data_IF_794755927664
#
_entry.id   IF_794755927664
#
_cell.length_a   1.000
_cell.length_b   1.000
_cell.length_c   1.000
_cell.angle_alpha   90.00
_cell.angle_beta   90.00
_cell.angle_gamma   90.00
#
_symmetry.space_group_name_H-M   'P 1'
#
loop_
_entity.id
_entity.type
_entity.pdbx_description
1 polymer ?
#
# COMPACT_ATOMS: atom_id res chain seq x y z
N UNK A 1 10.73 25.53 -29.28
CA UNK A 1 11.00 25.48 -28.28
C UNK A 1 11.73 24.14 -27.32
N UNK A 2 10.21 23.00 -27.32
CA UNK A 2 11.10 21.81 -26.62
C UNK A 2 11.96 20.71 -27.16
N UNK A 3 12.37 21.10 -28.21
CA UNK A 3 13.84 20.34 -28.81
C UNK A 3 15.33 21.71 -29.17
N UNK A 4 15.19 23.16 -28.47
CA UNK A 4 16.29 23.97 -28.56
C UNK A 4 17.00 24.14 -27.39
N UNK A 5 18.30 24.35 -27.74
CA UNK A 5 19.13 23.95 -26.45
C UNK A 5 18.91 25.85 -25.50
N UNK A 6 18.18 26.64 -26.10
CA UNK A 6 17.98 27.72 -25.40
C UNK A 6 16.48 28.52 -26.06
N UNK A 7 15.91 28.82 -25.08
CA UNK A 7 14.62 29.66 -25.63
C UNK A 7 14.39 31.18 -25.29
N UNK A 8 13.50 31.70 -25.88
CA UNK A 8 13.14 33.24 -25.05
C UNK A 8 12.04 33.04 -23.71
N UNK A 9 11.68 33.79 -23.34
CA UNK A 9 10.45 34.51 -22.98
C UNK A 9 9.07 34.19 -23.18
N UNK A 10 9.49 34.96 -24.52
CA UNK A 10 8.35 35.40 -25.67
C UNK A 10 7.76 33.30 -26.18
N UNK A 11 9.18 32.72 -26.22
CA UNK A 11 8.73 31.68 -27.30
C UNK A 11 8.18 30.36 -25.83
N UNK A 12 8.30 31.25 -24.40
CA UNK A 12 7.97 30.28 -23.36
C UNK A 12 6.49 30.65 -23.30
N UNK A 13 5.55 32.20 -23.10
CA UNK A 13 4.67 32.38 -23.27
C UNK A 13 3.72 31.73 -24.70
N UNK A 14 4.30 31.67 -25.84
CA UNK A 14 3.70 30.80 -26.54
C UNK A 14 3.07 29.63 -26.12
N UNK A 15 4.56 29.26 -24.82
CA UNK A 15 3.84 27.93 -24.33
C UNK A 15 2.37 27.43 -23.59
N UNK A 16 2.05 28.77 -23.52
CA UNK A 16 1.17 28.94 -22.35
C UNK A 16 -0.41 28.52 -22.01
N UNK A 17 -0.93 27.86 -24.12
CA UNK A 17 -1.67 27.07 -24.11
C UNK A 17 -1.30 25.48 -23.67
N UNK A 18 -0.38 24.80 -23.40
CA UNK A 18 0.21 23.67 -22.75
C UNK A 18 0.36 23.67 -21.59
N UNK A 19 -0.17 24.87 -20.74
CA UNK A 19 -0.17 24.81 -19.31
C UNK A 19 -0.99 24.01 -18.90
N UNK A 20 -0.68 22.99 -18.16
CA UNK A 20 -2.01 22.51 -17.43
C UNK A 20 -3.11 23.12 -16.85
N UNK A 21 -2.78 24.04 -15.87
CA UNK A 21 -3.21 25.63 -15.48
C UNK A 21 -4.32 25.80 -16.39
N UNK A 22 -4.25 25.54 -17.75
CA UNK A 22 -5.12 26.29 -18.66
C UNK A 22 -6.14 24.80 -19.70
N UNK A 23 -6.00 23.76 -18.55
CA UNK A 23 -6.70 22.48 -19.77
C UNK A 23 -7.96 22.40 -19.73
N UNK A 24 -9.10 22.92 -19.00
CA UNK A 24 -10.33 23.67 -18.76
C UNK A 24 -10.72 24.85 -19.57
N UNK A 25 -10.05 25.71 -20.42
CA UNK A 25 -10.24 26.41 -21.36
C UNK A 25 -10.06 26.00 -22.97
N UNK A 26 -8.99 24.67 -22.69
CA UNK A 26 -9.06 23.89 -24.22
C UNK A 26 -10.01 22.27 -24.20
N UNK A 27 -11.22 23.02 -24.64
CA UNK A 27 -12.46 22.12 -24.38
C UNK A 27 -11.84 20.84 -25.85
N UNK A 28 -11.01 21.37 -26.86
CA UNK A 28 -10.18 19.70 -27.84
C UNK A 28 -9.65 18.98 -26.93
N UNK A 29 -8.44 19.18 -26.05
CA UNK A 29 -7.77 18.63 -25.36
C UNK A 29 -7.92 17.99 -23.94
N UNK A 30 -8.64 18.35 -23.10
CA UNK A 30 -9.83 18.31 -22.05
C UNK A 30 -10.85 16.80 -22.64
N UNK A 31 -11.39 17.10 -23.71
CA UNK A 31 -12.45 15.82 -24.61
C UNK A 31 -11.12 14.99 -24.69
N UNK A 32 -10.30 15.16 -25.00
CA UNK A 32 -9.36 13.94 -25.78
C UNK A 32 -8.57 13.35 -24.04
N UNK A 33 -8.63 13.84 -23.27
CA UNK A 33 -8.11 13.42 -22.09
C UNK A 33 -9.01 12.61 -21.54
N UNK A 34 -10.56 13.11 -21.25
CA UNK A 34 -11.51 12.65 -20.81
C UNK A 34 -11.93 11.23 -21.76
N UNK A 35 -11.64 11.56 -22.97
CA UNK A 35 -11.83 10.17 -24.09
C UNK A 35 -10.12 8.82 -23.82
N UNK A 36 -9.50 9.35 -23.26
CA UNK A 36 -8.39 8.68 -22.82
C UNK A 36 -8.25 7.99 -21.53
N UNK A 37 -8.39 8.51 -20.35
CA UNK A 37 -8.57 8.23 -19.06
C UNK A 37 -9.84 7.26 -18.79
N UNK A 38 -11.09 7.96 -19.17
CA UNK A 38 -12.22 7.43 -18.69
C UNK A 38 -12.85 6.03 -20.08
N UNK A 39 -11.76 5.91 -21.50
CA UNK A 39 -11.88 4.52 -22.67
C UNK A 39 -13.22 5.22 -22.95
N UNK A 40 -14.18 5.80 -23.40
CA UNK A 40 -15.19 6.53 -23.76
C UNK A 40 -15.13 6.40 -25.57
N UNK A 41 -14.20 6.30 -26.14
CA UNK A 41 -14.26 5.75 -27.33
C UNK A 41 -12.73 4.56 -27.67
N UNK A 42 -13.65 3.59 -28.70
CA UNK A 42 -12.67 2.45 -29.20
C UNK A 42 -10.63 2.21 -29.19
N UNK A 43 -10.54 4.08 -29.36
CA UNK A 43 -9.18 3.59 -29.85
C UNK A 43 -8.73 3.46 -28.47
N UNK A 44 -9.38 3.94 -27.03
CA UNK A 44 -8.70 3.79 -25.66
C UNK A 44 -9.39 2.75 -25.35
N UNK A 45 -9.92 2.01 -25.78
CA UNK A 45 -10.42 0.79 -24.97
C UNK A 45 -9.51 -0.20 -24.70
N UNK A 46 -8.85 -0.53 -25.23
CA UNK A 46 -7.60 -1.46 -25.51
C UNK A 46 -6.57 -1.17 -24.15
N UNK A 47 -5.71 -1.92 -24.28
CA UNK A 47 -3.97 -2.10 -23.13
C UNK A 47 -4.35 -1.32 -21.71
N UNK A 48 -5.79 -2.32 -21.06
CA UNK A 48 -5.74 -1.58 -19.50
C UNK A 48 -6.86 -0.59 -19.55
N UNK A 49 -7.70 0.29 -20.36
CA UNK A 49 -8.36 1.07 -20.60
C UNK A 49 -9.67 1.23 -19.97
N UNK A 50 -10.27 -0.19 -19.95
CA UNK A 50 -11.41 -1.09 -19.47
C UNK A 50 -11.03 -0.45 -18.09
N UNK A 51 -10.15 -1.37 -17.57
CA UNK A 51 -9.84 -1.61 -16.41
C UNK A 51 -9.46 -0.06 -14.99
N UNK A 52 -9.14 0.75 -16.50
CA UNK A 52 -8.61 2.43 -16.00
C UNK A 52 -10.21 2.87 -15.63
N UNK A 53 -10.89 3.04 -16.80
CA UNK A 53 -12.47 3.47 -16.57
C UNK A 53 -13.37 2.80 -15.38
N UNK A 54 -13.14 1.35 -15.62
CA UNK A 54 -13.78 0.98 -14.02
C UNK A 54 -13.01 1.35 -12.70
N UNK A 55 -11.71 1.46 -12.82
CA UNK A 55 -11.17 2.38 -11.22
C UNK A 55 -11.45 3.96 -10.94
N UNK A 56 -11.57 5.03 -12.24
CA UNK A 56 -12.13 6.16 -12.25
C UNK A 56 -13.32 5.94 -11.23
N UNK A 57 -14.30 5.27 -12.39
CA UNK A 57 -16.11 4.92 -11.88
C UNK A 57 -15.75 4.85 -10.73
N UNK A 58 -15.17 3.85 -9.55
CA UNK A 58 -14.70 3.30 -8.53
C UNK A 58 -15.27 4.73 -7.93
N UNK A 59 -13.78 5.58 -8.13
CA UNK A 59 -13.37 6.57 -7.46
C UNK A 59 -14.60 7.53 -7.05
N UNK A 60 -15.13 7.99 -8.32
CA UNK A 60 -16.46 8.69 -8.38
C UNK A 60 -17.73 8.11 -7.58
N UNK A 61 -17.69 6.80 -7.63
CA UNK A 61 -18.77 6.52 -7.11
C UNK A 61 -18.74 6.39 -5.20
N UNK A 62 -17.35 6.29 -4.91
CA UNK A 62 -16.63 6.50 -3.29
C UNK A 62 -17.04 8.37 -3.12
N UNK A 63 -16.78 8.77 -4.13
CA UNK A 63 -17.36 10.25 -3.60
C UNK A 63 -19.18 10.93 -3.38
N UNK A 64 -19.18 10.33 -4.70
CA UNK A 64 -20.71 10.21 -4.67
C UNK A 64 -21.92 9.90 -3.34
N UNK A 65 -20.76 9.12 -2.52
CA UNK A 65 -21.10 8.28 -0.89
C UNK A 65 -21.77 9.19 -0.03
N UNK A 66 -22.94 9.44 0.39
CA UNK A 66 -23.36 10.45 1.32
C UNK A 66 -22.60 10.21 2.87
N UNK A 67 -21.61 8.77 3.47
CA UNK A 67 -21.60 8.34 4.14
C UNK A 67 -19.97 8.94 4.37
N UNK A 68 -19.91 9.78 4.87
CA UNK A 68 -18.24 10.76 4.69
C UNK A 68 -17.67 10.52 6.20
N UNK A 69 -16.58 10.90 7.00
CA UNK A 69 -15.76 11.19 7.94
C UNK A 69 -15.04 12.53 7.46
N UNK A 70 -15.29 13.70 8.32
CA UNK A 70 -14.24 14.77 7.66
C UNK A 70 -12.21 14.31 8.57
N UNK A 71 -12.68 13.20 9.56
CA UNK A 71 -11.35 12.92 9.93
C UNK A 71 -10.02 11.92 9.10
N UNK A 72 -10.97 11.91 7.47
CA UNK A 72 -10.33 10.72 7.27
C UNK A 72 -10.22 11.90 5.08
N UNK A 73 -9.13 11.96 4.86
CA UNK A 73 -9.09 12.30 3.72
C UNK A 73 -9.60 11.35 2.45
N UNK A 74 -9.64 11.56 1.65
CA UNK A 74 -10.29 10.79 0.20
C UNK A 74 -9.38 9.15 0.30
N UNK A 75 -7.98 9.38 0.23
CA UNK A 75 -7.16 8.60 0.36
C UNK A 75 -7.44 7.34 1.49
N UNK A 76 -7.95 8.00 2.56
CA UNK A 76 -8.21 7.06 4.03
C UNK A 76 -9.14 6.29 3.53
N UNK A 77 -10.34 6.96 2.95
CA UNK A 77 -11.35 6.51 2.84
C UNK A 77 -11.58 5.22 1.57
N UNK A 78 -10.70 6.03 1.04
CA UNK A 78 -10.28 4.83 -0.15
C UNK A 78 -9.83 4.06 0.25
N UNK A 79 -9.05 3.71 0.70
CA UNK A 79 -8.58 2.32 1.75
C UNK A 79 -8.96 2.05 2.87
N UNK A 80 -9.78 2.16 3.10
CA UNK A 80 -10.80 1.56 4.25
C UNK A 80 -11.68 0.84 3.45
N UNK A 81 -12.65 1.71 2.94
CA UNK A 81 -13.67 1.39 2.10
C UNK A 81 -13.42 -0.01 0.81
N UNK A 82 -12.01 0.12 -0.07
CA UNK A 82 -11.42 -0.77 -0.68
C UNK A 82 -11.39 -2.22 -0.14
N UNK A 83 -10.31 -2.27 0.88
CA UNK A 83 -9.62 -2.95 1.62
C UNK A 83 -10.85 -4.11 2.22
N UNK A 84 -12.34 -3.58 2.77
CA UNK A 84 -13.14 -4.20 3.35
C UNK A 84 -14.21 -4.02 2.44
N UNK A 85 -14.92 -3.48 1.41
CA UNK A 85 -15.62 -3.63 0.94
C UNK A 85 -16.81 -2.88 1.93
N UNK A 86 -16.74 -2.23 2.86
CA UNK A 86 -17.50 -1.08 3.37
C UNK A 86 -17.39 -0.01 3.46
N UNK A 87 -18.48 0.91 3.54
CA UNK A 87 -17.99 2.78 3.46
C UNK A 87 -18.12 2.61 4.80
N UNK A 88 -17.33 4.08 5.43
CA UNK A 88 -16.97 4.54 6.24
C UNK A 88 -17.94 4.41 7.81
N UNK A 89 -19.44 4.36 7.41
CA UNK A 89 -20.40 4.09 8.64
C UNK A 89 -20.56 2.69 8.50
N UNK A 90 -19.64 2.24 7.97
CA UNK A 90 -19.70 0.72 7.79
C UNK A 90 -20.67 0.21 7.18
N UNK A 91 -21.54 0.24 6.46
CA UNK A 91 -22.57 -0.19 5.56
C UNK A 91 -21.84 -0.87 4.30
N UNK A 92 -22.10 -1.91 3.95
CA UNK A 92 -22.07 -2.62 2.68
C UNK A 92 -21.68 -1.45 1.28
N UNK A 93 -20.45 -1.55 0.94
CA UNK A 93 -20.22 -0.51 -0.38
C UNK A 93 -21.07 -1.27 -1.36
N UNK A 94 -22.02 -0.84 -1.83
CA UNK A 94 -23.16 -1.42 -3.08
C UNK A 94 -22.46 -1.02 -4.22
N UNK A 95 -21.04 -1.26 -4.60
CA UNK A 95 -20.76 -1.09 -5.81
C UNK A 95 -21.03 -1.81 -7.44
N UNK A 96 -21.57 -1.49 -8.46
CA UNK A 96 -22.13 -2.13 -9.12
C UNK A 96 -21.46 -3.22 -9.90
N UNK A 97 -21.76 -4.26 -10.89
CA UNK A 97 -21.62 -5.63 -11.28
C UNK A 97 -19.96 -4.89 -12.00
N UNK A 98 -20.74 -3.96 -12.79
CA UNK A 98 -19.27 -3.30 -13.39
C UNK A 98 -17.89 -3.10 -12.72
N UNK A 99 -18.23 -2.48 -11.74
CA UNK A 99 -17.09 -2.00 -10.31
C UNK A 99 -16.42 -2.89 -9.79
N UNK A 100 -17.49 -4.30 -9.00
CA UNK A 100 -17.19 -4.91 -8.20
C UNK A 100 -15.30 -5.53 -8.43
N UNK A 101 -15.32 -6.18 -9.50
CA UNK A 101 -13.87 -7.06 -9.75
C UNK A 101 -12.69 -5.86 -9.49
N UNK A 102 -13.06 -4.08 -9.69
CA UNK A 102 -11.94 -2.96 -9.35
C UNK A 102 -12.05 -3.38 -8.07
N UNK A 103 -12.71 -3.29 -7.55
CA UNK A 103 -13.48 -2.88 -5.81
C UNK A 103 -12.15 -3.94 -5.08
N UNK A 104 -12.37 -5.44 -5.65
CA UNK A 104 -11.48 -6.42 -5.45
C UNK A 104 -10.19 -6.37 -5.59
N UNK A 105 -9.74 -5.66 -6.48
CA UNK A 105 -8.60 -5.72 -6.98
C UNK A 105 -7.71 -4.56 -6.30
N UNK A 106 -8.79 -3.08 -5.72
CA UNK A 106 -8.27 -2.69 -4.97
C UNK A 106 -8.20 -3.01 -3.21
N UNK A 107 -9.20 -3.91 -3.05
CA UNK A 107 -8.80 -4.91 -1.40
C UNK A 107 -7.17 -5.57 -1.34
N UNK A 108 -7.39 -6.27 -2.83
CA UNK A 108 -5.97 -6.93 -2.93
C UNK A 108 -4.91 -5.80 -2.55
N UNK A 109 -4.82 -4.85 -3.26
CA UNK A 109 -3.92 -4.10 -3.10
C UNK A 109 -3.88 -3.22 -1.68
N UNK A 110 -5.25 -2.67 -0.89
CA UNK A 110 -4.39 -2.52 0.25
C UNK A 110 -4.31 -3.77 1.26
N UNK A 111 -4.32 -5.48 0.78
CA UNK A 111 -3.95 -5.90 1.45
C UNK A 111 -2.57 -6.35 1.97
N UNK A 112 -1.93 -5.63 0.57
CA UNK A 112 -0.83 -5.96 0.08
C UNK A 112 0.23 -4.45 0.76
N UNK A 113 -0.35 -3.84 0.94
CA UNK A 113 0.08 -2.61 1.18
C UNK A 113 0.45 -2.28 2.74
N UNK A 114 -0.67 -3.19 3.24
CA UNK A 114 -0.43 -3.84 5.03
C UNK A 114 0.67 -4.86 5.06
N UNK A 115 0.35 -5.59 4.71
CA UNK A 115 1.79 -6.52 4.60
C UNK A 115 3.13 -5.72 4.25
N UNK A 116 3.44 -5.17 3.06
CA UNK A 116 4.29 -3.76 3.02
C UNK A 116 5.06 -3.49 4.60
N UNK A 117 3.58 -2.29 4.79
CA UNK A 117 4.16 -1.36 5.87
C UNK A 117 4.23 -2.54 7.42
N UNK A 118 3.75 -3.35 7.04
CA UNK A 118 4.03 -4.06 8.42
C UNK A 118 5.56 -4.98 8.46
N UNK A 119 6.08 -5.79 7.40
CA UNK A 119 7.46 -6.00 7.31
C UNK A 119 8.40 -4.79 7.17
N UNK A 120 7.97 -3.93 6.40
CA UNK A 120 8.79 -2.59 6.65
C UNK A 120 9.16 -2.22 8.06
N UNK A 121 7.71 -1.69 9.13
CA UNK A 121 8.11 -1.70 10.25
C UNK A 121 9.19 -2.39 11.26
N UNK A 122 8.60 -4.11 11.00
CA UNK A 122 9.04 -4.54 12.01
C UNK A 122 10.84 -4.67 11.33
N UNK A 123 10.78 -4.71 10.03
CA UNK A 123 12.66 -4.60 9.60
C UNK A 123 13.46 -2.92 10.04
N UNK A 124 12.58 -1.93 9.63
CA UNK A 124 13.33 -0.52 10.70
C UNK A 124 13.71 -0.77 12.14
N UNK A 125 12.61 -0.74 12.83
CA UNK A 125 12.55 -1.19 14.40
C UNK A 125 14.11 -1.98 14.44
N UNK A 126 13.99 -2.95 13.60
CA UNK A 126 15.46 -4.20 13.79
C UNK A 126 16.37 -3.11 13.50
N UNK A 127 16.59 -2.57 12.79
CA UNK A 127 17.79 -2.08 11.90
C UNK A 127 18.34 -0.66 13.14
N UNK A 128 16.97 0.15 13.28
CA UNK A 128 17.39 1.15 14.56
C UNK A 128 17.82 0.68 15.45
N UNK A 129 17.50 -0.43 16.22
CA UNK A 129 18.00 -1.07 17.21
C UNK A 129 19.18 -1.56 17.22
N UNK A 130 19.56 -2.27 15.78
CA UNK A 130 20.90 -2.44 15.64
C UNK A 130 21.70 -0.79 15.67
N UNK A 131 21.47 -0.12 15.28
CA UNK A 131 21.87 1.39 15.24
C UNK A 131 22.20 2.00 16.84
N UNK A 132 21.17 1.62 17.73
CA UNK A 132 21.40 2.00 18.65
C UNK A 132 22.06 0.44 19.88
N UNK A 133 22.20 -0.21 19.68
CA UNK A 133 22.82 -0.99 21.13
C UNK A 133 24.16 -1.92 20.23
N UNK A 134 23.65 -2.10 19.28
CA UNK A 134 25.36 -3.12 18.28
C UNK A 134 26.07 -2.17 17.75
N UNK A 135 26.66 -0.90 17.71
CA UNK A 135 26.82 -0.05 17.10
C UNK A 135 27.24 -0.09 15.71
N UNK A 136 25.46 -0.44 15.24
CA UNK A 136 25.41 -0.79 13.82
C UNK A 136 25.74 -1.61 13.30
N UNK A 137 26.03 -2.83 14.10
CA UNK A 137 26.94 -3.79 12.97
C UNK A 137 26.37 -5.15 13.79
N UNK A 138 26.10 -6.20 12.76
CA UNK A 138 25.97 -7.68 13.16
C UNK A 138 26.72 -8.19 12.18
N UNK A 139 27.05 -9.65 12.75
CA UNK A 139 27.93 -10.75 12.06
C UNK A 139 27.58 -11.74 10.97
N UNK A 140 25.69 -11.93 10.89
CA UNK A 140 25.21 -12.64 9.82
C UNK A 140 23.86 -12.08 10.19
N UNK A 141 22.56 -12.65 9.29
CA UNK A 141 21.42 -12.18 9.11
C UNK A 141 20.51 -12.44 10.49
N UNK A 142 20.94 -13.89 10.62
CA UNK A 142 20.43 -14.56 12.02
C UNK A 142 20.52 -13.29 13.35
N UNK A 143 21.15 -12.80 13.59
CA UNK A 143 21.60 -11.73 14.41
C UNK A 143 20.47 -10.85 14.41
N UNK A 144 19.86 -10.34 13.30
CA UNK A 144 18.87 -9.90 13.20
C UNK A 144 17.71 -10.54 13.91
N UNK A 145 17.38 -11.21 13.88
CA UNK A 145 16.20 -11.88 14.33
C UNK A 145 16.62 -11.86 16.08
N UNK A 146 17.78 -12.34 16.54
CA UNK A 146 17.70 -12.10 18.28
C UNK A 146 17.24 -10.43 18.57
N UNK A 147 17.78 -9.49 17.89
CA UNK A 147 17.25 -8.20 17.73
C UNK A 147 15.17 -7.97 17.82
N UNK A 148 14.80 -9.01 16.91
CA UNK A 148 13.45 -8.45 16.81
C UNK A 148 12.70 -9.09 17.65
N UNK A 149 13.34 -10.28 18.11
CA UNK A 149 13.09 -10.90 19.56
C UNK A 149 13.19 -9.98 20.84
N UNK A 150 13.98 -9.27 21.05
CA UNK A 150 14.34 -8.71 21.76
C UNK A 150 13.18 -6.85 21.93
N UNK A 151 13.10 -6.98 21.01
CA UNK A 151 12.14 -5.99 20.85
C UNK A 151 10.43 -6.03 21.07
N UNK A 152 10.46 -7.57 21.34
CA UNK A 152 8.90 -8.15 21.21
C UNK A 152 9.20 -8.86 22.84
N UNK A 153 9.90 -8.70 23.29
CA UNK A 153 10.45 -9.27 24.83
C UNK A 153 8.82 -9.14 26.12
N UNK A 154 8.20 -7.99 25.98
CA UNK A 154 6.80 -7.87 26.13
C UNK A 154 5.82 -8.63 26.07
N UNK A 155 5.90 -9.62 24.92
CA UNK A 155 4.93 -10.48 24.65
C UNK A 155 5.63 -11.88 24.90
N UNK A 156 6.50 -12.27 25.81
CA UNK A 156 7.34 -13.10 26.31
C UNK A 156 6.19 -14.27 26.73
N UNK A 157 5.26 -14.47 26.72
CA UNK A 157 4.26 -15.78 27.10
C UNK A 157 3.85 -16.08 25.39
N UNK A 158 3.56 -15.33 24.70
CA UNK A 158 2.76 -15.70 23.56
C UNK A 158 4.12 -15.96 22.39
N UNK A 159 5.29 -15.42 22.47
CA UNK A 159 6.43 -15.83 21.86
C UNK A 159 6.67 -17.50 21.64
N UNK A 160 6.33 -18.00 22.87
CA UNK A 160 6.13 -19.52 23.23
C UNK A 160 4.91 -20.05 22.75
N UNK A 161 4.04 -19.63 22.30
CA UNK A 161 3.04 -20.35 21.72
C UNK A 161 3.38 -20.62 20.04
N UNK A 162 2.57 -21.84 20.03
CA UNK A 162 2.42 -22.77 18.79
C UNK A 162 1.70 -21.25 17.65
N UNK A 163 2.37 -20.45 16.70
CA UNK A 163 1.68 -19.68 16.32
C UNK A 163 0.39 -19.96 15.83
N UNK A 164 0.15 -21.13 15.00
CA UNK A 164 -1.46 -21.49 15.05
C UNK A 164 -2.26 -21.22 16.01
N UNK A 165 -1.92 -21.39 16.96
CA UNK A 165 -2.84 -21.03 18.51
C UNK A 165 -2.94 -19.46 18.47
N UNK A 166 -2.09 -18.79 18.53
CA UNK A 166 -1.86 -17.45 18.59
C UNK A 166 -3.00 -16.71 17.19
N UNK A 167 -2.68 -17.08 16.20
CA UNK A 167 -3.71 -16.82 15.45
C UNK A 167 -5.31 -17.41 15.24
N UNK A 168 -4.75 -18.77 15.89
CA UNK A 168 -6.45 -18.59 16.01
C UNK A 168 -7.46 -18.07 17.18
N UNK A 169 -6.44 -17.35 18.33
CA UNK A 169 -6.90 -16.78 19.19
C UNK A 169 -7.19 -15.27 18.77
N UNK A 170 -6.28 -14.33 17.85
CA UNK A 170 -6.44 -13.26 17.15
C UNK A 170 -7.73 -13.21 15.80
N UNK A 171 -7.69 -14.41 15.52
CA UNK A 171 -9.30 -14.63 14.93
C UNK A 171 -10.23 -14.47 15.58
N UNK A 172 -10.23 -14.81 16.91
CA UNK A 172 -11.74 -14.59 17.63
C UNK A 172 -11.59 -13.49 18.25
N UNK A 173 -10.58 -12.63 18.36
CA UNK A 173 -10.76 -10.92 19.06
C UNK A 173 -11.05 -9.84 17.65
N UNK A 174 -10.51 -10.22 17.05
CA UNK A 174 -10.63 -9.47 15.41
C UNK A 174 -11.70 -8.48 15.54
N UNK A 175 -12.01 -7.41 15.28
CA UNK A 175 -13.20 -6.42 14.92
C UNK A 175 -13.54 -7.12 13.56
N UNK A 176 -14.95 -7.18 13.30
CA UNK A 176 -15.29 -7.47 12.10
C UNK A 176 -14.61 -6.37 10.75
N UNK A 177 -14.49 -7.22 9.62
CA UNK A 177 -14.14 -6.54 8.44
C UNK A 177 -14.71 -5.38 8.49
N UNK A 178 -15.40 -5.05 8.30
CA UNK A 178 -17.03 -4.05 7.88
C UNK A 178 -15.92 -2.61 8.89
N UNK A 179 -15.86 -2.84 10.16
CA UNK A 179 -15.53 -1.92 11.21
C UNK A 179 -14.36 -1.43 11.35
N UNK A 180 -13.83 -1.11 9.82
CA UNK A 180 -12.27 -0.79 9.86
C UNK A 180 -11.66 0.45 10.52
N UNK A 181 -13.00 1.16 11.15
CA UNK A 181 -12.59 2.70 12.19
C UNK A 181 -12.07 1.93 13.74
N UNK A 182 -12.61 0.90 13.83
CA UNK A 182 -12.23 0.49 15.26
C UNK A 182 -10.96 0.48 15.20
N UNK A 183 -10.25 0.74 16.49
CA UNK A 183 -8.52 1.32 16.76
C UNK A 183 -7.97 -0.29 16.92
N UNK A 184 -8.60 -1.18 16.91
CA UNK A 184 -8.03 -2.34 16.86
C UNK A 184 -7.78 -3.62 15.83
N UNK A 185 -8.32 -2.50 14.48
CA UNK A 185 -8.46 -2.74 12.99
C UNK A 185 -7.27 -2.89 12.39
N UNK A 186 -6.66 -3.65 11.72
CA UNK A 186 -5.48 -4.26 10.98
C UNK A 186 -5.30 -2.64 10.45
N UNK A 187 -6.22 -2.14 9.43
CA UNK A 187 -6.17 -0.69 9.12
C UNK A 187 -5.79 0.44 9.86
N UNK A 188 -6.22 0.70 11.28
CA UNK A 188 -5.87 1.68 12.12
C UNK A 188 -4.38 1.07 12.49
N UNK A 189 -3.79 0.07 12.82
CA UNK A 189 -2.61 -0.14 13.42
C UNK A 189 -1.77 -0.44 12.50
N UNK A 190 -2.15 0.00 11.16
CA UNK A 190 -0.87 0.12 9.90
C UNK A 190 -0.92 1.74 9.76
N UNK A 191 -2.11 2.34 9.85
CA UNK A 191 -2.19 4.20 10.36
C UNK A 191 -1.20 4.47 11.76
N UNK A 192 -1.62 4.26 12.85
CA UNK A 192 -0.39 4.17 13.98
C UNK A 192 0.98 3.47 13.69
N UNK A 193 1.20 2.48 12.98
CA UNK A 193 2.32 2.12 12.69
C UNK A 193 3.04 3.38 12.15
N UNK A 194 2.32 3.81 10.79
CA UNK A 194 3.14 4.98 10.27
C UNK A 194 3.35 5.92 10.54
N UNK A 195 2.54 6.50 11.69
CA UNK A 195 3.06 7.90 12.83
C UNK A 195 3.64 7.48 13.87
N UNK A 196 4.27 6.22 14.33
CA UNK A 196 5.42 6.14 15.05
C UNK A 196 6.81 6.89 14.92
N UNK A 197 6.99 7.57 15.72
CA UNK A 197 8.65 8.17 15.44
C UNK A 197 9.68 7.02 15.37
N UNK A 198 10.25 6.57 14.44
CA UNK A 198 11.13 6.15 14.15
C UNK A 198 12.87 6.09 14.97
N UNK A 199 12.81 7.55 14.94
CA UNK A 199 14.16 8.19 15.98
C UNK A 199 14.17 8.43 17.06
N UNK A 200 12.84 7.67 17.63
CA UNK A 200 12.50 7.65 18.77
C UNK A 200 12.84 6.46 19.56
N UNK A 201 13.64 6.22 20.28
CA UNK A 201 14.07 5.18 20.78
C UNK A 201 13.52 4.22 21.80
N UNK A 202 12.26 5.23 22.45
CA UNK A 202 11.10 4.62 22.80
C UNK A 202 10.06 3.95 22.19
N UNK A 203 10.09 4.13 21.19
CA UNK A 203 8.85 3.80 20.11
C UNK A 203 9.05 2.35 19.27
N UNK A 204 10.30 2.05 19.39
CA UNK A 204 11.16 0.89 18.64
C UNK A 204 10.33 -0.70 19.25
N UNK A 205 10.10 -0.82 20.32
CA UNK A 205 9.04 -2.03 20.55
C UNK A 205 7.44 -2.01 20.23
N UNK A 206 7.18 -0.64 20.29
CA UNK A 206 5.43 -0.01 19.99
C UNK A 206 5.22 -0.19 18.30
N UNK A 207 6.51 0.07 17.13
CA UNK A 207 6.61 -0.40 16.45
C UNK A 207 6.63 -1.90 15.77
N UNK A 208 7.84 -2.50 16.61
CA UNK A 208 8.13 -3.68 16.38
C UNK A 208 7.07 -4.60 17.14
N UNK A 209 5.70 -4.21 17.50
CA UNK A 209 4.40 -4.81 18.13
C UNK A 209 3.25 -4.37 17.16
N UNK A 210 3.22 -3.53 17.03
CA UNK A 210 2.17 -3.15 15.66
C UNK A 210 2.40 -3.80 14.53
N UNK A 211 3.92 -3.93 13.86
CA UNK A 211 3.96 -4.55 12.67
C UNK A 211 3.69 -6.06 12.81
N UNK A 212 3.92 -6.68 14.52
CA UNK A 212 3.83 -8.19 14.53
C UNK A 212 2.06 -8.27 14.61
N UNK A 213 1.50 -7.57 15.05
CA UNK A 213 -0.54 -7.26 15.38
C UNK A 213 -0.74 -7.48 13.65
N UNK A 214 -0.33 -6.59 13.04
CA UNK A 214 -0.77 -6.31 11.43
C UNK A 214 -0.65 -8.01 10.84
N UNK A 215 0.56 -7.99 11.06
CA UNK A 215 1.04 -10.00 10.40
C UNK A 215 -0.13 -11.20 11.05
N UNK A 216 -0.29 -10.91 12.13
CA UNK A 216 -1.49 -11.87 12.84
C UNK A 216 -2.58 -11.76 12.30
N UNK A 217 -2.55 -10.70 12.15
CA UNK A 217 -4.40 -9.91 11.75
C UNK A 217 -4.45 -10.87 10.36
N UNK A 218 -3.61 -10.37 9.35
CA UNK A 218 -3.46 -10.10 8.15
C UNK A 218 -3.82 -12.04 7.75
N UNK A 219 -2.99 -13.17 8.78
CA UNK A 219 -3.04 -14.43 8.84
C UNK A 219 -4.33 -14.98 9.28
N UNK A 220 -4.87 -14.41 10.33
CA UNK A 220 -6.01 -14.83 10.79
C UNK A 220 -7.47 -13.98 10.03
N UNK A 221 -7.12 -13.22 8.71
CA UNK A 221 -8.23 -13.54 7.79
C UNK A 221 -7.98 -14.13 6.89
N UNK A 222 -7.01 -14.68 7.02
CA UNK A 222 -6.43 -15.74 5.69
C UNK A 222 -6.13 -15.25 4.04
N UNK A 223 -5.38 -16.29 3.71
CA UNK A 223 -5.28 -15.93 2.19
C UNK A 223 -5.99 -17.55 1.41
N UNK A 224 -6.95 -17.88 1.41
CA UNK A 224 -7.37 -19.14 1.04
C UNK A 224 -7.31 -19.67 -0.54
N UNK A 225 -8.03 -18.49 -0.82
CA UNK A 225 -8.26 -18.10 -1.98
C UNK A 225 -7.33 -17.34 -3.07
N UNK A 226 -6.79 -17.55 -4.41
CA UNK A 226 -5.94 -16.90 -5.87
C UNK A 226 -6.24 -15.38 -5.37
N UNK A 227 -5.50 -14.85 -4.48
CA UNK A 227 -5.75 -13.24 -4.64
C UNK A 227 -5.69 -12.42 -5.40
N UNK A 228 -5.44 -12.78 -6.58
CA UNK A 228 -5.10 -11.86 -8.01
C UNK A 228 -6.06 -12.45 -8.75
N UNK A 229 -6.77 -13.39 -8.76
CA UNK A 229 -7.44 -14.32 -9.80
C UNK A 229 -8.24 -12.46 -10.54
N UNK A 230 -8.65 -11.67 -9.81
CA UNK A 230 -8.90 -10.42 -11.25
C UNK A 230 -7.93 -9.83 -11.88
N UNK A 231 -7.04 -10.30 -11.63
CA UNK A 231 -5.57 -9.77 -12.45
C UNK A 231 -5.05 -10.85 -13.58
N UNK A 232 -4.69 -9.89 -14.81
CA UNK A 232 -4.37 -10.25 -16.14
C UNK A 232 -2.75 -10.68 -15.45
N UNK A 233 -2.00 -11.81 -14.97
CA UNK A 233 -0.63 -11.51 -15.08
C UNK A 233 -0.23 -12.65 -15.36
N UNK A 234 1.50 -12.45 -15.97
CA UNK A 234 1.49 -13.48 -16.28
C UNK A 234 1.89 -14.43 -15.56
N UNK A 235 2.17 -16.14 -15.98
CA UNK A 235 2.63 -16.69 -14.76
C UNK A 235 3.72 -16.75 -14.25
N UNK A 236 5.41 -16.42 -14.33
CA UNK A 236 5.93 -15.61 -13.95
C UNK A 236 6.35 -14.17 -13.07
N UNK A 237 5.11 -13.57 -13.14
CA UNK A 237 5.06 -12.22 -12.89
C UNK A 237 5.52 -12.40 -11.36
N UNK A 238 4.77 -13.42 -10.33
CA UNK A 238 5.11 -13.52 -9.08
C UNK A 238 6.84 -14.11 -8.85
N UNK A 239 7.86 -12.95 -8.30
CA UNK A 239 8.89 -14.24 -7.59
C UNK A 239 8.47 -14.67 -5.69
N UNK A 240 8.46 -15.85 -6.00
CA UNK A 240 8.15 -16.28 -4.85
C UNK A 240 9.02 -15.41 -3.18
N UNK A 241 10.24 -15.16 -3.46
CA UNK A 241 11.11 -14.27 -2.95
C UNK A 241 10.65 -12.80 -2.36
N UNK A 242 9.99 -12.74 -3.44
CA UNK A 242 9.50 -11.56 -3.14
C UNK A 242 8.13 -11.44 -1.98
N UNK A 243 7.78 -9.83 -1.14
CA UNK A 243 6.66 -9.95 -0.17
C UNK A 243 5.60 -9.89 -0.94
N UNK A 244 4.22 -10.53 -1.17
CA UNK A 244 3.07 -9.95 -1.31
C UNK A 244 1.99 -11.52 -1.04
N UNK A 245 0.69 -11.43 -1.52
CA UNK A 245 -0.10 -11.87 -0.82
C UNK A 245 -0.16 -13.70 -0.96
N UNK A 246 0.43 -13.79 -2.32
CA UNK A 246 0.73 -15.28 -2.84
C UNK A 246 1.89 -15.96 -1.70
N UNK A 247 3.00 -15.33 -1.63
CA UNK A 247 4.22 -15.73 -0.45
C UNK A 247 3.71 -15.67 1.09
N UNK A 248 3.20 -14.63 1.51
CA UNK A 248 2.42 -15.06 2.50
C UNK A 248 1.89 -16.10 2.96
N UNK A 249 1.09 -16.79 1.70
CA UNK A 249 0.00 -18.00 1.44
C UNK A 249 1.05 -19.02 1.71
N UNK A 250 2.00 -18.88 0.89
CA UNK A 250 2.96 -20.17 0.64
C UNK A 250 3.73 -20.66 1.92
N UNK A 251 4.26 -19.54 2.41
CA UNK A 251 5.09 -19.39 3.55
C UNK A 251 4.04 -20.23 4.76
N UNK A 252 2.94 -19.72 4.84
CA UNK A 252 1.75 -19.73 5.85
C UNK A 252 1.45 -21.54 5.90
N UNK A 253 1.51 -21.67 4.37
CA UNK A 253 1.03 -23.03 4.37
C UNK A 253 2.31 -24.44 4.55
N UNK A 254 3.48 -23.65 4.47
CA UNK A 254 4.66 -24.93 4.07
C UNK A 254 5.83 -24.48 4.80
N UNK A 255 6.27 -23.29 5.46
CA UNK A 255 7.27 -22.83 5.73
C UNK A 255 7.07 -22.59 7.05
N UNK A 256 5.69 -21.63 7.81
CA UNK A 256 5.38 -21.90 8.99
C UNK A 256 4.37 -23.06 9.92
N UNK A 257 4.82 -24.13 9.17
CA UNK A 257 3.90 -24.68 10.09
C UNK A 257 4.65 -25.71 11.14
N UNK A 258 3.99 -25.64 12.27
CA UNK A 258 4.57 -25.91 13.49
C UNK A 258 5.69 -25.28 13.99
N UNK A 259 5.89 -23.99 13.64
CA UNK A 259 6.61 -23.09 14.32
C UNK A 259 6.13 -22.28 15.32
N UNK A 260 6.74 -22.14 16.27
CA UNK A 260 6.55 -21.23 17.69
C UNK A 260 5.92 -19.79 17.09
N UNK A 261 5.59 -18.42 17.89
CA UNK A 261 5.77 -17.64 17.81
C UNK A 261 7.11 -17.03 17.51
N UNK A 262 7.92 -17.12 18.62
CA UNK A 262 9.49 -16.73 18.25
C UNK A 262 9.94 -17.00 16.74
N UNK A 263 10.34 -18.27 16.54
CA UNK A 263 10.57 -18.66 15.47
C UNK A 263 9.86 -18.48 14.43
N UNK A 264 8.38 -17.96 14.19
CA UNK A 264 7.97 -17.12 12.92
C UNK A 264 9.22 -15.94 12.86
N UNK A 265 8.85 -15.19 14.02
CA UNK A 265 9.39 -14.05 13.67
C UNK A 265 10.70 -13.83 13.53
N UNK A 266 11.31 -14.73 14.40
CA UNK A 266 12.89 -14.96 13.81
C UNK A 266 12.88 -15.18 12.04
N UNK A 267 11.90 -16.04 11.51
CA UNK A 267 11.93 -16.52 10.18
C UNK A 267 12.02 -14.53 9.02
N UNK A 268 10.51 -14.04 10.04
CA UNK A 268 9.95 -12.94 9.21
C UNK A 268 11.53 -11.85 9.21
N UNK A 269 11.87 -11.72 10.26
CA UNK A 269 13.42 -10.74 10.40
C UNK A 269 14.48 -11.11 9.69
N UNK A 270 14.66 -12.24 8.91
CA UNK A 270 15.75 -12.99 8.73
C UNK A 270 15.34 -12.94 6.89
N UNK A 271 13.93 -13.69 6.40
CA UNK A 271 13.79 -13.75 5.14
C UNK A 271 13.46 -12.99 4.14
N UNK A 272 12.26 -12.25 5.09
CA UNK A 272 11.45 -11.14 4.49
C UNK A 272 12.29 -9.72 4.89
N UNK A 273 12.48 -9.24 6.02
CA UNK A 273 13.48 -8.53 6.43
C UNK A 273 14.83 -8.68 5.99
N UNK A 274 15.94 -8.79 6.37
CA UNK A 274 17.34 -8.60 5.75
C UNK A 274 17.62 -9.58 4.10
N UNK A 275 17.16 -10.56 4.05
CA UNK A 275 17.62 -11.40 2.77
C UNK A 275 16.95 -10.86 1.76
N UNK A 276 15.31 -10.22 1.97
CA UNK A 276 14.48 -9.52 0.60
C UNK A 276 15.48 -7.94 0.80
N UNK A 277 15.59 -7.82 1.58
CA UNK A 277 16.45 -5.90 1.56
C UNK A 277 17.59 -6.05 0.60
N UNK A 278 18.58 -6.81 1.04
CA UNK A 278 19.83 -7.33 0.36
C UNK A 278 19.68 -7.70 -1.30
N UNK A 279 18.79 -8.56 -1.59
CA UNK A 279 17.88 -9.35 -2.80
C UNK A 279 17.76 -7.72 -3.93
N UNK A 280 16.55 -7.06 -3.16
CA UNK A 280 16.09 -5.71 -3.94
C UNK A 280 17.19 -4.89 -4.19
N UNK A 281 18.51 -4.84 -2.96
CA UNK A 281 19.30 -3.61 -3.34
C UNK A 281 20.16 -3.97 -4.16
N UNK A 282 20.68 -5.48 -4.75
CA UNK A 282 21.97 -6.00 -5.35
C UNK A 282 21.12 -5.68 -6.71
N UNK A 283 19.56 -6.19 -6.84
CA UNK A 283 18.83 -5.98 -8.16
C UNK A 283 18.97 -4.40 -8.83
N UNK A 284 18.83 -3.69 -7.96
CA UNK A 284 18.74 -1.87 -8.23
C UNK A 284 20.28 -1.20 -8.32
N UNK A 285 20.99 -2.05 -7.87
CA UNK A 285 22.50 -1.98 -7.86
C UNK A 285 23.07 -2.22 -9.30
N UNK A 286 22.08 -3.32 -9.59
CA UNK A 286 22.88 -4.63 -10.82
C UNK A 286 21.66 -3.71 -12.20
N UNK A 287 20.97 -3.57 -12.20
CA UNK A 287 19.63 -2.65 -12.86
C UNK A 287 19.59 -1.57 -13.17
N UNK A 288 19.34 -0.98 -12.16
CA UNK A 288 19.70 0.72 -11.77
C UNK A 288 20.73 1.62 -11.65
N UNK A 289 21.74 0.89 -11.61
CA UNK A 289 23.12 1.71 -10.58
C UNK A 289 22.67 2.02 -9.23
N UNK A 290 21.76 1.77 -9.32
CA UNK A 290 21.61 2.53 -7.99
C UNK A 290 21.92 1.86 -6.15
N UNK A 291 22.78 2.37 -5.64
CA UNK A 291 23.11 2.07 -4.16
C UNK A 291 21.70 2.01 -3.54
N UNK A 292 21.04 1.67 -2.88
CA UNK A 292 19.52 0.99 -2.06
C UNK A 292 19.89 0.63 -0.69
N UNK A 293 21.21 0.14 -0.41
CA UNK A 293 21.65 -0.94 1.16
C UNK A 293 21.12 0.16 2.37
N UNK A 294 20.55 -0.21 2.54
CA UNK A 294 19.70 0.40 4.35
C UNK A 294 20.79 -0.60 5.47
N UNK A 295 21.12 -1.98 5.45
CA UNK A 295 22.19 -2.66 5.86
C UNK A 295 23.07 -3.13 4.50
N UNK A 296 24.44 -3.49 5.33
CA UNK A 296 25.22 -3.45 3.85
C UNK A 296 25.89 -4.37 3.98
N UNK A 297 25.82 -5.46 3.54
CA UNK A 297 27.61 -6.70 3.71
C UNK A 297 28.78 -6.22 3.17
N UNK A 298 29.60 -6.24 4.33
CA UNK A 298 31.08 -6.21 4.41
C UNK A 298 31.85 -7.72 4.65
N UNK A 299 32.99 -7.62 4.54
CA UNK A 299 33.71 -8.50 4.84
C UNK A 299 33.83 -8.77 6.49
N UNK A 300 33.06 -9.82 6.91
CA UNK A 300 33.03 -10.66 7.92
C UNK A 300 31.76 -9.84 8.64
N UNK A 301 31.14 -8.72 8.06
CA UNK A 301 29.89 -8.15 8.48
C UNK A 301 28.65 -8.01 7.45
N UNK A 302 27.74 -7.39 8.30
CA UNK A 302 26.36 -6.38 8.23
C UNK A 302 26.62 -5.10 8.80
N UNK A 303 26.47 -4.02 8.06
CA UNK A 303 26.51 -2.71 8.65
C UNK A 303 25.41 -2.32 8.10
N UNK A 304 24.49 -1.47 9.87
CA UNK A 304 23.16 -0.59 9.12
C UNK A 304 24.17 0.60 8.71
N UNK A 305 23.41 1.10 7.62
CA UNK A 305 23.71 2.38 6.65
C UNK A 305 22.39 3.56 7.40
N UNK A 306 21.29 3.14 7.36
CA UNK A 306 20.39 3.69 7.74
C UNK A 306 19.08 3.10 7.94
N UNK A 307 18.27 3.37 9.48
CA UNK A 307 16.85 2.67 9.09
C UNK A 307 15.60 3.43 8.60
N UNK A 308 14.72 2.53 7.30
CA UNK A 308 13.80 3.46 6.68
C UNK A 308 12.68 3.54 7.27
N UNK A 309 11.90 4.86 7.14
CA UNK A 309 11.04 4.91 7.84
C UNK A 309 9.76 3.91 7.05
N UNK A 310 8.66 2.68 7.66
CA UNK A 310 7.64 2.22 7.63
C UNK A 310 6.36 3.21 6.55
N UNK A 311 6.16 2.97 5.60
CA UNK A 311 5.33 3.90 4.41
C UNK A 311 4.57 2.93 3.93
N UNK A 312 3.48 3.60 3.88
CA UNK A 312 2.45 3.17 2.57
C UNK A 312 3.51 3.16 1.65
N UNK A 313 2.84 2.70 0.09
CA UNK A 313 3.25 3.53 -1.35
C UNK A 313 1.63 3.59 -1.96
N UNK A 314 1.68 4.98 -2.19
CA UNK A 314 0.89 6.12 -2.46
C UNK A 314 0.48 6.32 -3.71
N UNK A 315 1.92 6.54 -4.79
CA UNK A 315 1.47 7.01 -5.39
C UNK A 315 0.21 7.19 -6.50
N UNK A 316 -0.24 5.87 -6.30
CA UNK A 316 -1.66 5.60 -7.51
C UNK A 316 -2.98 6.46 -6.97
N UNK A 317 -3.31 6.56 -5.86
CA UNK A 317 -4.36 7.00 -5.03
C UNK A 317 -4.30 8.43 -5.59
N UNK A 318 -3.26 9.17 -4.90
CA UNK A 318 -2.99 10.58 -5.20
C UNK A 318 -3.32 10.94 -6.41
N UNK A 319 -2.31 10.09 -7.60
CA UNK A 319 -2.30 10.59 -8.94
C UNK A 319 -4.02 10.57 -9.61
N UNK A 320 -4.66 9.25 -9.42
CA UNK A 320 -6.10 9.10 -9.65
C UNK A 320 -6.83 10.33 -9.35
N UNK A 321 -6.77 10.73 -8.07
CA UNK A 321 -7.80 12.01 -7.43
C UNK A 321 -7.05 13.14 -8.08
N UNK A 322 -5.50 13.37 -8.66
CA UNK A 322 -5.51 14.42 -9.24
C UNK A 322 -5.81 14.32 -10.84
N UNK A 323 -5.90 13.29 -11.19
CA UNK A 323 -6.74 13.12 -12.78
C UNK A 323 -8.20 13.15 -12.70
N UNK A 324 -9.10 12.78 -11.39
CA UNK A 324 -10.31 13.48 -11.58
C UNK A 324 -10.67 14.89 -11.07
N UNK A 325 -9.58 15.35 -10.69
CA UNK A 325 -9.97 17.43 -10.54
C UNK A 325 -9.28 17.72 -11.63
N UNK A 326 -8.37 17.26 -12.44
CA UNK A 326 -8.10 17.93 -13.90
C UNK A 326 -8.62 18.07 -15.12
N UNK A 327 -9.69 16.68 -15.05
CA UNK A 327 -10.65 16.39 -15.56
C UNK A 327 -12.17 16.93 -15.18
N UNK A 328 -12.22 17.97 -14.16
CA UNK A 328 -12.68 18.34 -13.77
C UNK A 328 -13.94 17.51 -13.53
N UNK A 329 -14.38 16.45 -12.84
CA UNK A 329 -14.95 15.51 -12.29
C UNK A 329 -15.44 15.73 -11.11
N UNK A 330 -14.84 15.97 -9.90
CA UNK A 330 -14.57 16.27 -8.48
C UNK A 330 -14.17 17.91 -8.31
N UNK A 331 -14.37 18.46 -7.47
CA UNK A 331 -14.21 19.52 -6.60
C UNK A 331 -14.06 19.40 -5.51
N UNK A 332 -13.49 20.68 -4.57
CA UNK A 332 -13.56 20.55 -3.03
C UNK A 332 -14.29 21.26 -2.88
N UNK A 333 -15.78 21.02 -1.60
CA UNK A 333 -16.54 21.87 -1.18
C UNK A 333 -15.94 23.24 -0.43
N UNK A 334 -16.51 24.24 -0.05
CA UNK A 334 -16.00 25.20 1.30
C UNK A 334 -15.86 24.75 2.62
N UNK A 335 -15.86 22.94 2.88
CA UNK A 335 -15.06 22.16 3.92
C UNK A 335 -13.94 22.03 3.20
N UNK A 336 -13.63 21.38 2.33
CA UNK A 336 -12.52 20.87 1.61
C UNK A 336 -12.61 19.39 1.59
N UNK A 337 -14.12 19.15 1.39
CA UNK A 337 -14.51 17.82 1.20
C UNK A 337 -14.61 17.45 -0.29
N UNK A 338 -13.94 16.31 -1.24
CA UNK A 338 -14.29 16.04 -2.12
C UNK A 338 -15.42 15.77 -2.72
N UNK A 339 -15.84 16.12 -3.74
CA UNK A 339 -17.93 15.91 -4.47
C UNK A 339 -17.69 16.29 -5.84
N UNK A 340 -18.54 15.48 -6.25
CA UNK A 340 -18.89 15.43 -7.65
C UNK A 340 -19.10 16.69 -8.99
N UNK A 341 -18.53 16.82 -9.28
CA UNK A 341 -19.06 18.04 -10.37
C UNK A 341 -20.60 17.17 -11.54
N UNK A 342 -21.27 18.15 -12.00
CA UNK A 342 -22.18 18.13 -12.82
C UNK A 342 -21.97 16.70 -13.82
N UNK A 343 -20.66 16.96 -14.59
CA UNK A 343 -19.99 16.37 -15.42
C UNK A 343 -19.41 14.79 -14.55
N UNK A 344 -19.24 15.12 -13.26
CA UNK A 344 -18.33 14.07 -12.63
C UNK A 344 -19.82 12.97 -12.60
N UNK A 345 -20.88 13.69 -12.05
CA UNK A 345 -22.05 12.66 -11.96
C UNK A 345 -22.56 11.82 -13.19
N UNK A 346 -22.61 12.96 -14.46
CA UNK A 346 -22.52 12.30 -15.87
C UNK A 346 -21.60 11.12 -16.12
N UNK A 347 -20.36 11.40 -15.82
CA UNK A 347 -19.12 10.27 -16.20
C UNK A 347 -19.50 8.94 -14.98
N UNK A 348 -19.67 9.16 -14.15
CA UNK A 348 -20.47 8.28 -13.17
C UNK A 348 -21.61 7.06 -13.58
N UNK A 349 -22.47 8.21 -13.94
CA UNK A 349 -24.03 7.05 -14.96
C UNK A 349 -22.67 6.53 -15.59
N UNK A 350 -22.26 6.97 -16.88
CA UNK A 350 -21.58 6.30 -18.03
C UNK A 350 -20.93 5.36 -17.44
N UNK A 351 -19.76 5.13 -16.63
CA UNK A 351 -19.24 4.49 -16.09
C UNK A 351 -19.99 2.89 -15.77
N UNK A 352 -21.09 2.89 -14.99
CA UNK A 352 -22.27 2.66 -14.17
C UNK A 352 -23.28 1.47 -15.39
N UNK A 353 -23.05 1.94 -16.43
CA UNK A 353 -23.85 1.36 -17.72
C UNK A 353 -22.84 0.51 -18.30
N UNK A 354 -21.70 0.15 -18.07
CA UNK A 354 -20.49 -0.99 -18.37
C UNK A 354 -20.60 -0.78 -19.93
#
# INVERSE_FOLDING_TARGET
VLEQPTSTWEELDELEAFCPCKLHENAAEHELLLDLFLARTEPFQGDGGTTRRASLGLMLDLVSQSARDPEYAFEGLLRGSAYTGALVDGSAWQATEAHQRVLRGWGTYQRNELLSIAVQGLFASVLRAIERDEARKIRQASDAADVAVRLLAALDADLKLPLDALVTRVRGTLPALADWQNEDHELQRGWRLQNLPLKDDASLEEIAQESVAILLALLARGVDEYPYGDFELDPEYFDPREVHLLSLRHASKNEWVGLTVEDWIRWVAVQWGVARHLRVALRKLRGERRDTFRIRPLEGELRVVEAPEPVFTQPRVSRAQQILRDLGLVAYDDEGVLVLTDRGRTELEACRVG
#
